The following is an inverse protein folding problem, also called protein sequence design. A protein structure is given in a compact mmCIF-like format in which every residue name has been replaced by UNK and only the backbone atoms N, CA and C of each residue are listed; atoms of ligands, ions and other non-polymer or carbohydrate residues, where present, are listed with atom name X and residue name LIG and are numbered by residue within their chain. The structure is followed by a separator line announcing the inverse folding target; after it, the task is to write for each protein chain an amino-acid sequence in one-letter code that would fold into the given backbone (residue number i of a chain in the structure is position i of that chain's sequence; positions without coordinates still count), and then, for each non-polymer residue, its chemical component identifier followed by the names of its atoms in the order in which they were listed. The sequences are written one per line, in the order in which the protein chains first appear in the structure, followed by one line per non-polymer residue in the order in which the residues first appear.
data_IF_574315051556
#
_entry.id   IF_574315051556
#
_cell.length_a   1.000
_cell.length_b   1.000
_cell.length_c   1.000
_cell.angle_alpha   90.00
_cell.angle_beta   90.00
_cell.angle_gamma   90.00
#
_symmetry.space_group_name_H-M   'P 1'
#
loop_
_entity.id
_entity.type
_entity.pdbx_description
1 polymer ?
#
# COMPACT_ATOMS: atom_id res chain seq x y z
N UNK A 1 -26.10 -28.44 7.52
CA UNK A 1 -24.81 -28.18 7.49
C UNK A 1 -24.22 -27.29 6.31
N UNK A 2 -24.55 -26.35 6.30
CA UNK A 2 -23.90 -25.08 5.09
C UNK A 2 -22.44 -24.92 5.00
N UNK A 3 -21.38 -25.48 4.53
CA UNK A 3 -20.12 -24.77 4.50
C UNK A 3 -20.10 -23.36 3.91
N UNK A 4 -20.15 -22.63 4.65
CA UNK A 4 -19.84 -21.17 4.48
C UNK A 4 -18.33 -21.36 4.10
N UNK A 5 -17.94 -21.28 2.99
CA UNK A 5 -16.02 -21.10 2.66
C UNK A 5 -15.84 -19.35 3.19
N UNK A 6 -14.92 -19.01 4.11
CA UNK A 6 -14.51 -17.96 4.31
C UNK A 6 -14.00 -17.19 2.55
N UNK A 7 -14.75 -16.58 2.40
CA UNK A 7 -14.66 -15.45 0.92
C UNK A 7 -13.55 -15.29 1.52
N UNK A 8 -12.01 -15.47 0.75
CA UNK A 8 -10.79 -14.17 1.10
C UNK A 8 -10.84 -12.76 0.93
N UNK A 9 -11.28 -11.85 1.36
CA UNK A 9 -11.00 -10.60 1.13
C UNK A 9 -9.86 -9.98 0.68
N UNK A 10 -9.28 -11.30 -0.27
CA UNK A 10 -8.10 -10.41 -0.73
C UNK A 10 -7.73 -10.66 -2.18
N UNK A 11 -7.61 -9.57 -2.96
CA UNK A 11 -7.06 -9.78 -4.01
C UNK A 11 -5.59 -9.50 -4.34
N UNK A 12 -5.02 -10.42 -5.40
CA UNK A 12 -3.16 -9.90 -5.61
C UNK A 12 -3.51 -9.45 -7.22
N UNK A 13 -2.46 -8.66 -7.44
CA UNK A 13 -2.29 -7.50 -8.03
C UNK A 13 -0.91 -7.76 -9.09
N UNK A 14 -0.67 -8.23 -9.80
CA UNK A 14 0.51 -8.30 -10.93
C UNK A 14 0.31 -7.83 -12.63
N UNK A 15 -1.08 -7.07 -12.57
CA UNK A 15 -1.43 -6.19 -13.94
C UNK A 15 -1.79 -4.97 -13.88
N UNK A 16 -0.99 -4.07 -14.72
CA UNK A 16 -1.95 -2.39 -14.36
C UNK A 16 -3.30 -2.31 -14.56
N UNK A 17 -4.02 -2.86 -15.33
CA UNK A 17 -5.42 -2.83 -15.19
C UNK A 17 -5.90 -2.98 -13.66
N UNK A 18 -5.82 -3.81 -12.94
CA UNK A 18 -6.16 -4.17 -11.58
C UNK A 18 -5.90 -3.51 -10.84
N UNK A 19 -3.93 -2.73 -10.93
CA UNK A 19 -3.94 -1.23 -10.20
C UNK A 19 -4.77 -0.48 -10.15
N UNK A 20 -5.14 -0.13 -11.74
CA UNK A 20 -5.91 1.31 -11.74
C UNK A 20 -7.16 1.02 -11.20
N UNK A 21 -8.09 0.17 -11.26
CA UNK A 21 -9.02 -0.09 -10.33
C UNK A 21 -8.95 -0.34 -8.84
N UNK A 22 -7.97 -0.89 -8.48
CA UNK A 22 -7.54 -0.50 -7.29
C UNK A 22 -7.50 0.72 -6.39
N UNK A 23 -6.78 1.89 -7.72
CA UNK A 23 -6.16 3.34 -7.53
C UNK A 23 -7.59 4.05 -7.50
N UNK A 24 -8.34 3.47 -8.08
CA UNK A 24 -9.94 4.29 -8.44
C UNK A 24 -10.73 4.22 -7.16
N UNK A 25 -10.13 2.84 -6.32
CA UNK A 25 -11.48 3.06 -5.20
C UNK A 25 -10.21 3.20 -4.09
N UNK A 26 -9.11 3.44 -4.27
CA UNK A 26 -8.92 4.43 -2.83
C UNK A 26 -8.73 5.52 -3.04
N UNK A 27 -8.71 6.31 -4.19
CA UNK A 27 -8.64 7.67 -3.99
C UNK A 27 -9.38 8.81 -3.63
N UNK A 28 -10.73 7.87 -2.95
CA UNK A 28 -11.57 8.98 -2.19
C UNK A 28 -11.90 8.79 -0.70
N UNK A 29 -11.24 7.96 -0.06
CA UNK A 29 -10.99 7.31 1.06
C UNK A 29 -11.38 8.11 2.18
N UNK A 30 -12.11 7.95 3.57
CA UNK A 30 -12.20 8.97 4.61
C UNK A 30 -10.56 9.13 5.02
N UNK A 31 -9.80 10.13 5.48
CA UNK A 31 -8.90 10.34 6.12
C UNK A 31 -8.94 10.20 7.53
N UNK A 32 -10.39 10.26 8.10
CA UNK A 32 -10.09 10.19 9.82
C UNK A 32 -11.23 9.10 9.42
N UNK A 33 -11.81 8.48 10.48
CA UNK A 33 -10.44 7.83 11.05
C UNK A 33 -9.37 7.31 9.96
N UNK A 34 -8.21 6.76 9.57
CA UNK A 34 -7.51 6.44 8.62
C UNK A 34 -7.75 5.09 7.99
N UNK A 35 -7.57 5.66 6.60
CA UNK A 35 -8.62 4.37 6.05
C UNK A 35 -7.20 3.46 5.17
N UNK A 36 -6.15 4.09 5.12
CA UNK A 36 -4.88 2.61 4.47
C UNK A 36 -4.25 2.60 5.52
N UNK A 37 -4.03 0.91 5.48
CA UNK A 37 -2.69 0.41 6.08
C UNK A 37 -2.09 -0.64 5.51
N UNK A 38 -0.66 0.14 5.58
CA UNK A 38 -0.11 -0.61 4.99
C UNK A 38 1.48 -1.63 5.06
N UNK A 39 2.00 -2.43 4.58
CA UNK A 39 3.53 -2.88 4.91
C UNK A 39 4.37 -3.40 3.56
N UNK A 40 5.58 -3.87 3.38
CA UNK A 40 6.10 -4.26 2.59
C UNK A 40 7.04 -5.59 2.68
N UNK A 41 6.93 -6.23 2.17
CA UNK A 41 7.60 -7.61 2.08
C UNK A 41 8.84 -7.58 0.75
N UNK A 42 9.67 -7.94 1.23
CA UNK A 42 11.22 -8.60 0.53
C UNK A 42 12.33 -9.47 1.17
N UNK A 43 13.32 -8.91 0.22
CA UNK A 43 14.61 -9.87 1.04
C UNK A 43 15.62 -9.06 0.75
N UNK A 44 16.08 -8.79 2.24
CA UNK A 44 16.81 -8.51 2.95
C UNK A 44 16.17 -6.46 3.07
N UNK A 45 15.37 -6.42 3.30
CA UNK A 45 13.87 -4.91 2.88
C UNK A 45 14.98 -3.97 3.54
N UNK A 46 14.84 -2.73 2.43
CA UNK A 46 15.72 -1.76 2.68
C UNK A 46 16.37 -0.84 1.51
N UNK A 47 17.22 0.24 1.33
CA UNK A 47 17.79 0.50 0.06
C UNK A 47 18.18 -0.39 -0.53
N UNK A 48 18.66 -1.38 -0.05
CA UNK A 48 19.91 -2.79 -1.19
C UNK A 48 18.91 -3.77 -1.69
N UNK A 49 17.99 -4.53 -0.63
CA UNK A 49 16.84 -5.05 -1.00
C UNK A 49 15.83 -5.02 -1.71
N UNK A 50 15.33 -5.96 -2.51
CA UNK A 50 14.10 -5.54 -3.35
C UNK A 50 12.85 -5.97 -2.62
N UNK A 51 12.08 -4.81 -3.36
CA UNK A 51 10.73 -4.65 -2.37
C UNK A 51 10.24 -6.42 -3.07
N UNK A 52 9.35 -7.38 -2.90
CA UNK A 52 8.63 -7.97 -3.47
C UNK A 52 7.01 -8.07 -3.44
N UNK A 53 6.38 -7.62 -2.71
CA UNK A 53 4.81 -7.60 -2.13
C UNK A 53 4.23 -5.77 -1.48
N UNK A 54 3.53 -5.69 -1.86
CA UNK A 54 3.34 -4.48 -1.25
C UNK A 54 1.45 -4.79 -0.60
N UNK A 55 1.24 -5.54 0.62
CA UNK A 55 -0.04 -5.49 1.04
C UNK A 55 -0.52 -3.95 1.27
N UNK A 56 -1.84 -3.98 0.79
CA UNK A 56 -2.89 -2.45 1.14
C UNK A 56 -3.78 -3.27 1.51
N UNK A 57 -4.40 -2.75 2.85
CA UNK A 57 -5.71 -2.78 3.41
C UNK A 57 -6.24 -1.49 3.40
N UNK A 58 -7.64 -1.48 3.20
CA UNK A 58 -8.32 -0.77 3.20
C UNK A 58 -9.80 -0.68 4.13
N UNK A 59 -9.47 0.14 5.25
CA UNK A 59 -10.27 -0.01 6.33
C UNK A 59 -11.95 -0.47 6.49
N UNK A 60 -12.23 0.93 5.81
CA UNK A 60 -13.70 1.33 5.33
C UNK A 60 -14.51 -0.69 4.52
N UNK A 61 -13.72 -0.99 4.01
CA UNK A 61 -14.25 -2.12 2.95
C UNK A 61 -13.65 -3.64 3.41
N UNK A 62 -12.54 -3.41 4.75
CA UNK A 62 -12.13 -4.56 4.93
C UNK A 62 -11.49 -5.70 3.52
N UNK A 63 -11.27 -5.16 2.71
CA UNK A 63 -10.49 -5.79 1.40
C UNK A 63 -8.86 -5.18 1.49
N UNK A 64 -8.17 -6.37 1.22
CA UNK A 64 -6.51 -6.51 1.14
C UNK A 64 -6.05 -6.51 -0.27
N UNK A 65 -5.35 -6.18 -0.73
CA UNK A 65 -4.73 -5.95 -2.03
C UNK A 65 -3.10 -6.58 -2.20
N UNK A 66 -2.76 -7.43 -2.60
CA UNK A 66 -1.59 -7.76 -2.56
C UNK A 66 -0.89 -7.71 -3.95
N UNK A 67 -0.06 -6.14 -3.96
CA UNK A 67 0.30 -5.54 -5.17
C UNK A 67 1.90 -6.34 -5.28
N UNK A 68 1.78 -6.80 -6.35
CA UNK A 68 3.39 -7.72 -6.97
C UNK A 68 4.12 -6.59 -7.59
N UNK A 69 4.93 -6.01 -6.44
CA UNK A 69 6.11 -4.38 -6.55
C UNK A 69 6.91 -5.47 -7.80
N UNK A 70 7.14 -6.91 -7.20
CA UNK A 70 8.41 -7.45 -8.11
C UNK A 70 8.30 -7.50 -9.78
N UNK A 71 6.67 -7.73 -10.48
CA UNK A 71 6.58 -8.09 -11.05
C UNK A 71 5.90 -6.97 -12.01
N UNK A 72 5.34 -5.71 -11.19
CA UNK A 72 5.10 -4.53 -12.15
C UNK A 72 6.06 -3.49 -11.79
N UNK A 73 7.43 -3.50 -10.83
CA UNK A 73 8.51 -2.61 -10.93
C UNK A 73 8.26 -1.97 -10.96
N UNK A 74 8.69 -0.74 -11.87
CA UNK A 74 7.79 1.08 -11.81
C UNK A 74 6.68 0.93 -12.04
N UNK A 75 6.17 0.30 -12.46
CA UNK A 75 4.68 0.69 -13.15
C UNK A 75 3.90 0.65 -12.00
N UNK A 76 4.18 0.42 -10.57
CA UNK A 76 3.25 -0.24 -9.47
C UNK A 76 2.77 1.45 -8.65
N UNK A 77 3.85 2.12 -9.53
CA UNK A 77 3.96 3.77 -8.90
C UNK A 77 3.87 4.62 -9.51
N UNK A 78 3.85 4.37 -10.90
CA UNK A 78 4.17 5.09 -11.92
C UNK A 78 2.54 5.07 -12.91
N UNK A 79 1.65 4.08 -12.81
CA UNK A 79 0.49 3.73 -13.08
C UNK A 79 -0.52 5.04 -12.54
N UNK A 80 -1.32 5.36 -13.44
CA UNK A 80 -2.35 6.34 -12.73
C UNK A 80 -3.80 6.01 -13.15
N UNK A 81 -4.68 6.24 -11.95
CA UNK A 81 -5.79 6.12 -12.62
C UNK A 81 -6.61 7.33 -13.62
N UNK A 82 -7.43 7.32 -13.47
CA UNK A 82 -8.35 8.07 -14.77
C UNK A 82 -8.45 9.65 -13.79
N UNK A 83 -8.47 9.19 -12.93
CA UNK A 83 -7.89 10.50 -12.38
C UNK A 83 -6.53 11.60 -12.02
N UNK A 84 -5.52 10.53 -12.66
CA UNK A 84 -4.12 10.75 -12.31
C UNK A 84 -3.64 10.70 -10.87
N UNK A 85 -4.64 9.80 -10.32
CA UNK A 85 -3.74 9.26 -9.20
C UNK A 85 -2.95 8.31 -9.30
N UNK A 86 -2.12 7.97 -8.48
CA UNK A 86 -1.31 6.69 -8.57
C UNK A 86 -0.90 6.32 -7.36
N UNK A 87 0.05 5.25 -6.66
CA UNK A 87 -0.32 4.51 -5.68
C UNK A 87 1.61 5.81 -5.14
N UNK A 88 2.54 6.44 -5.88
CA UNK A 88 2.98 7.17 -5.57
C UNK A 88 2.51 8.60 -4.99
N UNK A 89 1.75 8.74 -5.92
CA UNK A 89 0.52 10.39 -5.29
C UNK A 89 0.37 9.89 -3.97
N UNK A 90 -0.28 9.10 -3.87
CA UNK A 90 -0.97 8.36 -2.79
C UNK A 90 -0.36 8.37 -1.33
N UNK A 91 1.04 7.57 -1.74
CA UNK A 91 1.69 7.60 -0.73
C UNK A 91 2.71 8.86 -0.24
N UNK A 92 3.05 9.50 -0.58
CA UNK A 92 3.49 11.09 -1.05
C UNK A 92 2.57 12.01 -0.60
N UNK A 93 1.04 11.74 -0.30
CA UNK A 93 0.43 12.68 0.38
C UNK A 93 0.45 12.78 1.68
N UNK A 94 0.70 14.56 1.97
CA UNK A 94 0.32 14.82 3.32
C UNK A 94 -0.57 14.60 4.25
N UNK A 95 -1.80 14.43 3.42
CA UNK A 95 -3.14 14.25 3.62
C UNK A 95 -4.13 12.94 3.82
N UNK A 96 -3.55 12.21 2.89
CA UNK A 96 -3.84 10.71 3.27
C UNK A 96 -3.19 10.34 4.30
N UNK A 97 -3.62 9.72 5.32
CA UNK A 97 -2.69 9.12 6.47
C UNK A 97 -2.64 7.56 5.80
N UNK A 98 -1.35 6.89 6.22
CA UNK A 98 -0.83 5.54 5.79
C UNK A 98 -0.54 5.09 7.31
N UNK A 99 -1.53 4.10 7.75
CA UNK A 99 -1.29 3.42 8.95
C UNK A 99 -0.18 2.32 8.56
N UNK A 100 1.06 1.98 9.40
CA UNK A 100 2.21 1.42 9.46
C UNK A 100 2.22 0.25 10.62
N UNK A 101 3.17 -0.22 10.99
CA UNK A 101 3.97 -0.58 12.22
C UNK A 101 5.09 -1.07 11.97
N UNK A 102 5.94 0.37 12.56
CA UNK A 102 7.57 0.44 11.77
C UNK A 102 8.10 0.68 10.33
N UNK A 103 7.61 1.67 10.13
CA UNK A 103 7.74 2.00 8.45
C UNK A 103 9.30 1.88 8.50
N UNK A 104 10.13 2.30 9.05
CA UNK A 104 11.45 2.50 8.88
C UNK A 104 12.35 1.98 7.44
N UNK A 105 12.47 0.76 7.73
CA UNK A 105 12.61 -0.40 6.40
C UNK A 105 12.00 0.13 5.35
N UNK A 106 10.43 0.17 5.76
CA UNK A 106 9.92 0.28 4.22
C UNK A 106 10.24 1.78 3.72
N UNK A 107 9.70 2.51 4.40
CA UNK A 107 10.34 4.01 4.10
C UNK A 107 11.56 4.11 3.02
N UNK A 108 12.82 3.49 4.16
CA UNK A 108 13.85 3.58 2.94
C UNK A 108 13.77 2.76 1.99
N UNK A 109 13.23 1.65 1.76
CA UNK A 109 13.34 0.73 0.37
C UNK A 109 12.48 1.72 -0.55
N UNK A 110 11.56 1.77 -0.69
CA UNK A 110 10.25 2.70 -1.36
C UNK A 110 11.39 4.07 -1.75
N UNK A 111 11.59 4.75 -0.59
CA UNK A 111 12.81 5.66 -1.82
C UNK A 111 13.62 5.79 -1.97
N UNK A 112 14.59 4.62 -1.58
CA UNK A 112 16.05 4.36 -1.92
C UNK A 112 15.87 3.72 -3.26
N UNK A 113 15.14 2.80 -3.83
CA UNK A 113 14.03 1.73 -4.97
C UNK A 113 13.72 2.45 -6.36
N UNK A 114 12.45 3.44 -5.58
CA UNK A 114 11.42 4.35 -6.29
C UNK A 114 10.96 5.61 -6.22
N UNK A 115 12.22 6.10 -5.41
CA UNK A 115 12.13 7.51 -5.25
C UNK A 115 10.36 8.05 -4.71
N UNK A 116 10.02 7.34 -4.19
CA UNK A 116 8.44 7.65 -3.20
C UNK A 116 9.37 7.89 -1.95
N UNK A 117 8.52 8.80 -1.23
CA UNK A 117 8.60 10.00 -0.22
C UNK A 117 7.26 9.54 0.85
N UNK A 118 7.12 8.80 1.64
CA UNK A 118 6.09 8.16 2.37
C UNK A 118 6.03 9.36 3.34
N UNK A 119 5.08 10.14 3.26
CA UNK A 119 4.28 11.24 4.56
C UNK A 119 3.05 11.28 5.33
N UNK A 120 2.37 11.22 6.02
CA UNK A 120 1.49 11.45 6.48
C UNK A 120 1.02 10.00 7.26
N UNK A 121 2.81 9.75 8.14
CA UNK A 121 2.39 7.57 8.57
C UNK A 121 1.86 7.79 9.75
N UNK A 122 0.93 7.15 10.22
CA UNK A 122 0.91 6.44 11.58
C UNK A 122 1.32 5.34 12.01
N UNK A 123 2.62 5.60 12.44
CA UNK A 123 3.25 4.21 13.47
C UNK A 123 2.99 3.63 14.54
N UNK A 124 2.04 2.20 14.17
CA UNK A 124 1.58 2.10 15.49
C UNK A 124 2.39 1.68 17.14
N UNK A 125 4.15 0.87 16.25
CA UNK A 125 4.51 0.92 17.31
C UNK A 125 5.09 1.59 17.55
N UNK A 126 5.19 3.43 17.39
CA UNK A 126 4.97 4.47 18.19
C UNK A 126 4.13 4.81 18.99
N UNK A 127 2.64 4.66 18.36
CA UNK A 127 1.63 4.93 18.89
C UNK A 127 1.59 3.86 20.49
N UNK A 128 2.11 2.37 20.52
CA UNK A 128 2.23 1.82 21.65
C UNK A 128 3.53 2.22 22.46
N UNK A 129 4.16 3.07 22.39
CA UNK A 129 5.03 3.54 23.17
C UNK A 129 4.28 4.63 23.95
N UNK A 130 3.77 4.91 23.63
CA UNK A 130 3.18 6.67 24.21
C UNK A 130 2.08 6.93 24.92
#
# INVERSE_FOLDING_TARGET
MSTTSAQSNTTFIDLELDLVALLDNIANLPVDPPSLHLDLEGIDLGRHGPISILPLRTAPTQKTCLIDIHSLGRAAFSTTSNSGTSLKTTLESSTIPKVAFDIRNDSDAVFSLFRVSVDCTKDLQLMELA
#
